data_IF_897614368228
#
_entry.id   IF_897614368228
#
_cell.length_a   1.000
_cell.length_b   1.000
_cell.length_c   1.000
_cell.angle_alpha   90.00
_cell.angle_beta   90.00
_cell.angle_gamma   90.00
#
_symmetry.space_group_name_H-M   'P 1'
#
loop_
_entity.id
_entity.type
_entity.pdbx_description
1 polymer ?
#
# COMPACT_ATOMS: atom_id res chain seq x y z
N UNK A 1 -17.76 -27.12 10.65
CA UNK A 1 -17.44 -27.52 8.82
C UNK A 1 -17.23 -25.97 8.16
N UNK A 2 -16.28 -26.14 7.19
CA UNK A 2 -15.90 -24.99 6.76
C UNK A 2 -16.68 -24.04 5.93
N UNK A 3 -17.02 -22.79 6.05
CA UNK A 3 -18.52 -21.98 5.60
C UNK A 3 -17.89 -21.71 3.67
N UNK A 4 -18.72 -22.29 3.34
CA UNK A 4 -18.61 -22.58 1.36
C UNK A 4 -18.36 -21.05 0.95
N UNK A 5 -18.54 -19.94 1.44
CA UNK A 5 -18.38 -18.31 1.28
C UNK A 5 -16.59 -18.33 1.32
N UNK A 6 -15.92 -18.74 2.46
CA UNK A 6 -14.74 -18.63 2.45
C UNK A 6 -13.90 -19.88 1.72
N UNK A 7 -14.50 -20.42 1.85
CA UNK A 7 -13.63 -22.21 0.69
C UNK A 7 -13.66 -21.09 -0.62
N UNK A 8 -14.85 -20.76 -1.44
CA UNK A 8 -14.74 -19.99 -2.91
C UNK A 8 -14.16 -18.57 -2.53
N UNK A 9 -13.36 -17.93 -1.84
CA UNK A 9 -12.65 -16.66 -1.55
C UNK A 9 -11.41 -17.57 -1.68
N UNK A 10 -11.07 -18.37 -0.94
CA UNK A 10 -9.56 -18.87 -1.31
C UNK A 10 -9.43 -19.61 -2.58
N UNK A 11 -10.15 -20.41 -3.30
CA UNK A 11 -9.95 -20.81 -4.06
C UNK A 11 -10.42 -19.86 -5.79
N UNK A 12 -10.55 -18.92 -5.66
CA UNK A 12 -10.80 -17.87 -6.20
C UNK A 12 -9.46 -16.88 -6.31
N UNK A 13 -8.73 -16.83 -4.45
CA UNK A 13 -7.12 -16.55 -4.67
C UNK A 13 -6.53 -16.94 -5.06
N UNK A 14 -6.62 -18.66 -5.12
CA UNK A 14 -5.61 -18.98 -5.93
C UNK A 14 -5.78 -19.14 -7.30
N UNK A 15 -6.87 -19.34 -7.71
CA UNK A 15 -6.77 -18.78 -9.19
C UNK A 15 -6.40 -17.48 -9.82
N UNK A 16 -6.64 -16.56 -9.17
CA UNK A 16 -6.12 -15.33 -9.70
C UNK A 16 -4.39 -15.50 -9.29
N UNK A 17 -3.91 -15.65 -8.38
CA UNK A 17 -2.67 -15.84 -8.05
C UNK A 17 -1.82 -16.83 -9.45
N UNK A 18 -2.50 -17.85 -9.80
CA UNK A 18 -1.90 -18.64 -10.75
C UNK A 18 -2.26 -18.16 -12.02
N UNK A 19 -2.95 -17.14 -12.25
CA UNK A 19 -3.43 -16.10 -13.41
C UNK A 19 -2.46 -15.02 -13.95
N UNK A 20 -2.01 -14.54 -12.45
CA UNK A 20 -1.47 -13.19 -12.48
C UNK A 20 -2.13 -12.36 -12.88
N UNK A 21 -3.45 -12.46 -12.66
CA UNK A 21 -4.99 -11.59 -12.71
C UNK A 21 -5.17 -10.64 -11.22
N UNK A 22 -3.80 -9.74 -11.16
CA UNK A 22 -3.62 -8.65 -10.08
C UNK A 22 -4.31 -7.69 -10.24
N UNK A 23 -5.86 -7.54 -11.34
CA UNK A 23 -6.88 -5.96 -10.83
C UNK A 23 -7.90 -7.19 -10.04
N UNK A 24 -8.04 -8.50 -10.33
CA UNK A 24 -9.32 -9.74 -9.63
C UNK A 24 -8.92 -9.67 -8.22
N UNK A 25 -7.65 -9.92 -8.37
CA UNK A 25 -6.73 -10.23 -6.74
C UNK A 25 -6.94 -8.85 -6.08
N UNK A 26 -6.79 -7.75 -6.57
CA UNK A 26 -7.40 -6.68 -5.61
C UNK A 26 -9.11 -6.43 -5.39
N UNK A 27 -9.73 -6.65 -6.67
CA UNK A 27 -10.97 -6.44 -6.50
C UNK A 27 -11.58 -7.59 -5.35
N UNK A 28 -11.30 -8.75 -5.07
CA UNK A 28 -11.33 -9.91 -4.28
C UNK A 28 -11.06 -9.12 -2.71
N UNK A 29 -10.10 -8.27 -2.52
CA UNK A 29 -9.51 -7.80 -1.00
C UNK A 29 -10.34 -6.39 -1.21
N UNK A 30 -11.19 -6.18 -1.89
CA UNK A 30 -11.56 -4.82 -1.64
C UNK A 30 -12.69 -4.67 -1.03
N UNK A 31 -12.39 -3.94 0.56
CA UNK A 31 -13.42 -3.73 1.65
C UNK A 31 -14.85 -2.97 1.32
N UNK A 32 -14.76 -2.47 0.45
CA UNK A 32 -15.33 -1.28 -0.18
C UNK A 32 -16.42 -2.40 -1.06
N UNK A 33 -16.45 -3.02 -1.92
CA UNK A 33 -17.18 -3.60 -2.70
C UNK A 33 -18.86 -4.57 -2.13
N UNK A 34 -18.51 -5.07 -0.73
CA UNK A 34 -19.60 -5.40 0.11
C UNK A 34 -19.62 -7.27 -0.53
N UNK A 35 -18.59 -7.60 -1.08
CA UNK A 35 -18.30 -9.29 -1.56
C UNK A 35 -17.65 -10.21 -0.19
N UNK A 36 -16.75 -9.12 0.34
CA UNK A 36 -16.34 -9.87 1.49
C UNK A 36 -17.04 -10.43 2.53
N UNK A 37 -16.86 -11.73 2.76
CA UNK A 37 -18.04 -12.59 3.79
C UNK A 37 -17.51 -12.26 4.99
N UNK A 38 -17.24 -11.01 5.62
CA UNK A 38 -16.93 -10.30 7.04
C UNK A 38 -17.55 -11.39 8.19
N UNK A 39 -19.18 -11.60 8.02
CA UNK A 39 -19.43 -12.26 9.34
C UNK A 39 -18.72 -14.15 9.27
N UNK A 40 -18.78 -14.13 8.05
CA UNK A 40 -17.93 -15.40 8.26
C UNK A 40 -16.75 -15.18 8.58
N UNK A 41 -15.93 -14.38 8.42
CA UNK A 41 -14.19 -14.02 9.15
C UNK A 41 -14.24 -13.79 10.30
N UNK A 42 -15.28 -13.32 10.84
CA UNK A 42 -15.63 -12.68 12.31
C UNK A 42 -15.22 -14.01 13.28
N UNK A 43 -16.37 -14.75 12.65
CA UNK A 43 -16.64 -16.51 13.26
C UNK A 43 -15.87 -17.81 13.25
N UNK A 44 -14.87 -16.97 12.29
CA UNK A 44 -14.04 -18.45 12.24
C UNK A 44 -12.20 -18.26 12.73
N UNK A 45 -12.50 -19.70 13.50
CA UNK A 45 -11.24 -19.86 14.53
C UNK A 45 -9.92 -20.11 13.24
N UNK A 46 -10.31 -21.02 12.74
CA UNK A 46 -9.21 -21.36 11.98
C UNK A 46 -8.58 -21.01 10.71
N UNK A 47 -8.72 -19.70 10.71
CA UNK A 47 -8.44 -18.58 9.43
C UNK A 47 -7.18 -19.17 8.63
N UNK A 48 -6.23 -19.60 9.41
CA UNK A 48 -4.87 -20.00 9.16
C UNK A 48 -4.81 -21.15 8.09
N UNK A 49 -5.73 -22.30 9.15
CA UNK A 49 -6.04 -23.81 8.57
C UNK A 49 -6.43 -23.73 7.09
N UNK A 50 -7.56 -22.86 6.84
CA UNK A 50 -8.61 -22.67 5.84
C UNK A 50 -7.67 -22.26 4.43
N UNK A 51 -6.94 -21.34 4.95
CA UNK A 51 -6.12 -20.29 3.91
C UNK A 51 -4.91 -21.68 3.55
N UNK A 52 -4.22 -22.26 4.14
CA UNK A 52 -3.10 -23.29 3.92
C UNK A 52 -3.87 -24.23 3.44
N UNK A 53 -5.13 -24.45 3.44
CA UNK A 53 -5.66 -25.88 2.34
C UNK A 53 -6.28 -25.89 1.41
N UNK A 54 -6.52 -24.45 0.87
CA UNK A 54 -7.14 -23.72 -0.10
C UNK A 54 -6.55 -22.68 -0.68
N UNK A 55 -4.98 -22.20 -0.68
CA UNK A 55 -4.63 -20.91 -1.03
C UNK A 55 -3.23 -21.25 -1.80
N UNK A 56 -2.75 -22.23 -1.83
CA UNK A 56 -1.73 -22.93 -2.32
C UNK A 56 -0.72 -22.43 -1.49
N UNK A 57 0.73 -22.13 -2.39
CA UNK A 57 1.83 -21.52 -1.60
C UNK A 57 1.90 -20.23 -1.47
N UNK A 58 0.46 -19.89 -1.80
CA UNK A 58 0.37 -18.48 -1.59
C UNK A 58 -0.57 -17.99 -0.27
N UNK A 59 -0.54 -18.78 0.61
CA UNK A 59 -1.43 -19.22 1.83
C UNK A 59 -0.81 -18.01 2.82
N UNK A 60 0.09 -17.91 3.16
CA UNK A 60 0.76 -16.87 3.97
C UNK A 60 0.08 -15.22 3.99
N UNK A 61 0.13 -14.72 2.79
CA UNK A 61 -0.31 -13.59 2.20
C UNK A 61 -1.56 -13.59 2.64
N UNK A 62 -2.90 -14.69 2.16
CA UNK A 62 -4.18 -14.74 2.49
C UNK A 62 -4.48 -15.17 3.70
N UNK A 63 -3.66 -16.01 4.96
CA UNK A 63 -4.05 -16.25 6.14
C UNK A 63 -3.88 -14.76 6.90
N UNK A 64 -2.76 -14.34 6.52
CA UNK A 64 -2.35 -12.60 6.91
C UNK A 64 -3.59 -11.44 6.72
N UNK A 65 -3.93 -11.37 5.56
CA UNK A 65 -5.29 -10.94 4.97
C UNK A 65 -6.47 -11.21 5.92
N UNK A 66 -7.21 -12.12 6.07
CA UNK A 66 -8.26 -12.81 6.24
C UNK A 66 -7.86 -12.38 8.11
N UNK A 67 -6.57 -12.71 8.88
CA UNK A 67 -6.54 -12.30 10.30
C UNK A 67 -6.83 -10.66 10.12
N UNK A 68 -6.26 -10.24 9.47
CA UNK A 68 -6.32 -8.75 9.66
C UNK A 68 -7.69 -7.90 9.68
N UNK A 69 -8.71 -8.84 8.54
CA UNK A 69 -10.14 -8.55 8.22
C UNK A 69 -10.63 -9.10 9.67
N UNK A 70 -10.47 -10.40 9.98
CA UNK A 70 -11.51 -10.82 11.69
C UNK A 70 -10.63 -9.61 12.70
N UNK A 71 -9.54 -9.00 12.79
CA UNK A 71 -9.15 -8.25 13.35
C UNK A 71 -9.85 -6.58 13.66
N UNK A 72 -10.36 -6.69 12.29
CA UNK A 72 -11.37 -5.65 11.58
C UNK A 72 -12.73 -5.74 12.22
N UNK A 73 -12.88 -6.40 11.80
CA UNK A 73 -14.47 -6.96 12.52
C UNK A 73 -14.90 -7.15 14.09
N UNK A 74 -13.71 -7.33 14.72
CA UNK A 74 -13.75 -7.87 16.01
C UNK A 74 -13.55 -6.09 16.93
N UNK A 75 -13.20 -5.27 16.05
CA UNK A 75 -12.79 -3.78 16.32
C UNK A 75 -11.17 -3.79 17.45
N UNK A 76 -10.26 -4.96 16.85
CA UNK A 76 -9.04 -5.01 17.34
C UNK A 76 -8.22 -3.87 16.54
N UNK A 77 -8.21 -2.69 16.18
CA UNK A 77 -8.07 -1.83 15.69
C UNK A 77 -6.09 -1.77 15.36
N UNK A 78 -5.81 -2.09 16.87
CA UNK A 78 -4.42 -1.79 16.92
C UNK A 78 -3.35 -3.45 15.98
N UNK A 79 -4.11 -4.38 16.45
CA UNK A 79 -3.96 -6.00 15.70
C UNK A 79 -4.24 -5.89 14.34
N UNK A 80 -5.38 -5.00 13.88
CA UNK A 80 -5.53 -5.25 12.66
C UNK A 80 -4.45 -4.39 12.12
N UNK A 81 -3.67 -3.05 12.01
CA UNK A 81 -2.64 -2.13 11.65
C UNK A 81 -1.24 -3.51 11.36
N UNK A 82 -1.58 -4.55 12.33
CA UNK A 82 0.14 -5.18 12.82
C UNK A 82 0.09 -6.47 11.79
N UNK A 83 -1.41 -6.90 11.39
CA UNK A 83 -1.86 -7.63 10.77
C UNK A 83 -1.48 -7.33 8.84
N UNK A 84 -2.16 -5.98 8.83
CA UNK A 84 -1.83 -5.33 7.25
C UNK A 84 -0.04 -5.20 6.77
N UNK A 85 0.86 -4.64 8.02
CA UNK A 85 1.54 -3.92 7.82
C UNK A 85 2.78 -5.62 7.69
N UNK A 86 2.17 -6.71 8.64
CA UNK A 86 2.77 -8.12 8.21
C UNK A 86 2.54 -8.42 6.70
N UNK A 87 1.16 -8.57 6.46
CA UNK A 87 0.78 -9.02 4.99
C UNK A 87 1.14 -8.17 3.63
N UNK A 88 1.60 -7.07 4.21
CA UNK A 88 2.11 -6.00 3.53
C UNK A 88 3.64 -6.28 3.23
N UNK A 89 4.60 -6.50 4.11
CA UNK A 89 6.08 -7.10 4.80
C UNK A 89 5.75 -8.15 3.72
N UNK A 90 4.92 -9.84 3.86
CA UNK A 90 5.16 -10.54 3.29
C UNK A 90 5.13 -10.58 1.55
N UNK A 91 3.76 -9.72 0.95
CA UNK A 91 3.90 -9.19 -0.26
C UNK A 91 4.74 -8.73 -0.78
N UNK A 92 5.73 -7.62 -0.62
CA UNK A 92 6.71 -6.61 -1.32
C UNK A 92 7.96 -7.53 -0.97
N UNK A 93 8.00 -8.64 -0.28
CA UNK A 93 9.26 -9.96 -0.04
C UNK A 93 8.97 -10.75 -1.32
N UNK A 94 7.66 -10.99 -1.91
CA UNK A 94 6.95 -11.56 -2.74
C UNK A 94 7.54 -10.88 -4.53
N UNK A 95 6.54 -9.91 -4.21
CA UNK A 95 7.22 -8.95 -5.39
C UNK A 95 8.27 -8.48 -5.89
N UNK A 96 9.43 -8.37 -5.00
CA UNK A 96 10.92 -8.87 -4.93
C UNK A 96 11.30 -9.71 -5.42
N UNK A 97 11.07 -10.79 -5.38
CA UNK A 97 11.29 -12.55 -5.36
C UNK A 97 10.84 -12.99 -7.15
N UNK A 98 9.62 -11.97 -7.01
CA UNK A 98 8.83 -12.48 -8.64
C UNK A 98 9.87 -12.46 -9.87
N UNK A 99 10.12 -13.18 -10.76
CA UNK A 99 10.75 -13.09 -11.79
C UNK A 99 9.82 -11.35 -13.05
N UNK A 100 11.15 -11.14 -13.66
CA UNK A 100 10.83 -9.87 -14.22
C UNK A 100 9.88 -9.07 -13.48
N UNK A 101 9.02 -7.64 -13.88
CA UNK A 101 8.34 -6.75 -13.55
C UNK A 101 7.63 -6.69 -12.23
N UNK A 102 6.87 -7.45 -12.42
CA UNK A 102 5.87 -7.77 -11.13
C UNK A 102 4.74 -7.36 -11.60
N UNK A 103 4.58 -6.47 -12.96
CA UNK A 103 3.64 -5.35 -12.67
C UNK A 103 1.95 -6.05 -12.27
N UNK A 104 1.70 -6.82 -12.46
CA UNK A 104 0.36 -7.69 -12.64
C UNK A 104 0.43 -7.75 -10.63
N UNK A 105 0.91 -7.04 -9.65
CA UNK A 105 1.41 -7.41 -8.72
C UNK A 105 0.69 -6.01 -7.78
N UNK A 106 0.92 -4.74 -8.63
CA UNK A 106 0.90 -3.76 -8.22
C UNK A 106 -0.67 -3.18 -7.94
N UNK A 107 -1.80 -3.78 -8.54
CA UNK A 107 -2.95 -3.51 -7.95
C UNK A 107 -3.13 -4.17 -6.81
N UNK A 108 -3.05 -5.30 -6.17
CA UNK A 108 -3.21 -5.17 -4.28
C UNK A 108 -1.40 -4.69 -3.72
N UNK A 109 -0.44 -4.39 -4.15
CA UNK A 109 0.57 -3.31 -4.00
C UNK A 109 -0.03 -1.98 -3.47
N UNK A 110 -1.11 -1.51 -4.22
CA UNK A 110 -1.53 -0.27 -3.71
C UNK A 110 -2.63 -0.04 -3.25
N UNK A 111 -3.72 -1.34 -3.22
CA UNK A 111 -4.22 -1.30 -2.32
C UNK A 111 -3.78 -1.79 -0.22
N UNK A 112 -3.00 -3.04 -0.20
CA UNK A 112 -2.41 -2.76 1.16
C UNK A 112 -1.97 -1.69 1.57
N UNK A 113 -1.13 -1.11 0.53
CA UNK A 113 -0.79 0.09 0.96
C UNK A 113 -1.88 1.20 2.05
N UNK A 114 -2.66 1.24 0.83
CA UNK A 114 -4.23 2.40 1.36
C UNK A 114 -4.49 1.76 2.38
N UNK A 115 -5.05 0.33 2.31
CA UNK A 115 -5.59 0.01 3.89
C UNK A 115 -4.38 0.13 5.09
N UNK A 116 -3.38 -0.12 4.67
CA UNK A 116 -2.14 0.45 6.27
C UNK A 116 -2.51 1.82 6.66
N UNK A 117 -2.19 2.17 5.51
CA UNK A 117 -2.37 4.30 5.94
C UNK A 117 -3.42 4.61 6.45
N UNK A 118 -4.94 3.70 5.82
CA UNK A 118 -5.77 4.23 6.51
C UNK A 118 -6.20 3.47 7.85
N UNK A 119 -5.73 2.31 8.18
CA UNK A 119 -5.71 1.80 9.58
C UNK A 119 -4.64 3.16 10.48
N UNK A 120 -3.65 3.07 10.42
CA UNK A 120 -2.33 4.15 11.27
C UNK A 120 -3.39 5.25 11.00
N UNK A 121 -3.78 5.81 9.71
CA UNK A 121 -4.14 7.60 9.98
C UNK A 121 -6.00 7.25 11.17
N UNK A 122 -6.77 6.50 11.07
CA UNK A 122 -8.01 5.98 12.18
C UNK A 122 -7.41 5.46 13.44
N UNK A 123 -6.39 4.76 13.74
CA UNK A 123 -5.55 5.10 15.08
C UNK A 123 -5.21 6.58 15.43
N UNK A 124 -4.53 7.12 14.83
CA UNK A 124 -3.70 8.42 15.06
C UNK A 124 -4.50 9.12 15.40
N UNK A 125 -5.94 9.50 14.98
CA UNK A 125 -7.24 10.01 14.94
C UNK A 125 -7.81 9.28 16.39
N UNK A 126 -8.30 8.35 16.52
CA UNK A 126 -8.94 8.02 17.46
C UNK A 126 -8.31 8.48 18.67
N UNK A 127 -6.84 8.14 18.42
CA UNK A 127 -5.96 9.06 20.12
C UNK A 127 -5.86 10.06 20.45
N UNK A 128 -6.15 10.71 18.98
CA UNK A 128 -6.31 12.37 19.47
C UNK A 128 -7.80 12.93 19.75
N UNK A 129 -8.39 12.12 19.20
CA UNK A 129 -10.08 11.90 20.08
C UNK A 129 -9.88 12.19 21.46
N UNK A 130 -9.47 10.75 21.88
CA UNK A 130 -9.00 10.56 23.58
C UNK A 130 -8.39 11.61 24.17
N UNK A 131 -7.39 12.43 23.56
CA UNK A 131 -6.02 13.32 23.82
C UNK A 131 -6.44 14.64 24.08
N UNK A 132 -7.78 14.85 23.46
CA UNK A 132 -8.20 16.41 22.84
C UNK A 132 -8.68 16.80 24.19
N UNK A 133 -9.34 15.72 25.60
CA UNK A 133 -9.05 16.31 26.75
C UNK A 133 -8.17 16.25 27.80
N UNK A 134 -7.11 16.19 26.70
CA UNK A 134 -5.37 16.63 27.93
C UNK A 134 -4.61 17.09 26.95
N UNK A 135 -4.50 18.34 26.84
CA UNK A 135 -3.38 19.06 25.89
C UNK A 135 -2.93 18.68 24.80
N UNK A 136 -2.53 19.43 23.41
CA UNK A 136 -2.11 19.41 22.03
C UNK A 136 -0.53 18.49 22.59
N UNK A 137 -0.80 17.71 22.28
CA UNK A 137 0.39 16.76 21.68
C UNK A 137 0.14 16.27 20.34
N UNK A 138 0.68 16.44 18.98
CA UNK A 138 0.43 15.52 18.15
C UNK A 138 1.22 14.64 17.98
N UNK A 139 0.71 12.81 18.53
CA UNK A 139 1.43 12.37 18.45
C UNK A 139 1.19 10.98 17.26
N UNK A 140 1.17 11.41 16.28
CA UNK A 140 1.23 10.24 15.22
C UNK A 140 2.00 9.64 15.26
N UNK A 141 2.05 8.70 16.09
CA UNK A 141 2.63 7.30 16.40
C UNK A 141 2.63 6.49 15.29
N UNK A 142 1.68 5.60 14.77
CA UNK A 142 1.27 4.65 13.87
C UNK A 142 1.53 5.11 12.44
N UNK A 143 1.33 5.93 11.97
CA UNK A 143 2.00 6.84 10.63
C UNK A 143 3.74 6.78 10.74
N UNK A 144 4.23 7.29 11.84
CA UNK A 144 5.27 7.07 11.81
C UNK A 144 6.05 5.81 11.57
N UNK A 145 5.28 5.02 12.17
CA UNK A 145 5.47 3.66 11.95
C UNK A 145 5.56 2.80 11.09
N UNK A 146 4.59 3.46 10.11
CA UNK A 146 4.55 2.92 9.00
C UNK A 146 5.63 3.84 8.38
N UNK A 147 5.83 4.70 7.90
CA UNK A 147 6.83 5.41 7.49
C UNK A 147 8.00 5.03 7.71
N UNK A 148 8.27 4.10 9.01
CA UNK A 148 9.91 3.14 9.31
C UNK A 148 9.63 1.98 8.27
N UNK A 149 8.05 1.53 8.13
CA UNK A 149 8.31 0.46 7.01
C UNK A 149 8.47 0.71 5.77
N UNK A 150 7.55 1.76 5.32
CA UNK A 150 7.66 2.28 3.85
C UNK A 150 9.04 2.78 3.18
N UNK A 151 10.52 3.35 4.03
CA UNK A 151 11.74 3.40 3.73
C UNK A 151 12.46 2.04 3.84
N UNK A 152 12.07 1.06 4.63
CA UNK A 152 12.43 0.02 4.14
C UNK A 152 12.03 -0.60 3.13
N UNK A 153 11.20 -0.80 2.79
CA UNK A 153 10.39 -1.07 1.64
C UNK A 153 11.34 0.04 0.33
N UNK A 154 11.39 1.00 0.34
CA UNK A 154 12.21 1.83 -0.54
C UNK A 154 13.36 1.50 -1.26
N UNK A 155 14.37 1.20 0.32
CA UNK A 155 15.69 1.15 0.27
C UNK A 155 15.85 -0.42 -0.39
N UNK A 156 14.80 -1.64 -0.37
CA UNK A 156 14.61 -2.53 -1.10
C UNK A 156 14.90 -2.59 -2.24
N UNK A 157 13.37 -1.45 -2.74
CA UNK A 157 13.01 -1.90 -4.00
C UNK A 157 14.12 -0.99 -5.26
N UNK A 158 14.79 0.10 -4.18
CA UNK A 158 15.56 0.92 -5.11
C UNK A 158 16.71 -0.18 -5.70
N UNK A 159 16.90 -1.08 -5.27
CA UNK A 159 18.13 -2.47 -5.52
C UNK A 159 18.14 -2.77 -7.12
N UNK A 160 16.30 -3.44 -7.19
CA UNK A 160 15.65 -4.00 -7.90
C UNK A 160 15.34 -3.17 -8.97
N UNK A 161 15.98 -3.56 -10.01
CA UNK A 161 15.99 -2.70 -11.32
C UNK A 161 14.77 -2.82 -12.03
N UNK A 162 14.34 -3.92 -11.74
CA UNK A 162 13.16 -4.62 -12.28
C UNK A 162 11.77 -3.88 -11.81
N UNK A 163 11.96 -3.56 -10.67
CA UNK A 163 10.65 -3.57 -9.99
C UNK A 163 10.68 -1.91 -9.28
N UNK A 164 10.57 -1.18 -10.68
CA UNK A 164 10.55 0.52 -10.44
C UNK A 164 9.02 1.03 -10.38
N UNK A 165 8.14 0.47 -10.40
CA UNK A 165 6.58 0.61 -10.67
C UNK A 165 6.48 0.45 -9.03
N UNK A 166 6.67 -0.63 -8.26
CA UNK A 166 6.90 -0.63 -6.28
C UNK A 166 8.10 0.11 -6.02
N UNK A 167 8.86 0.48 -6.50
CA UNK A 167 9.99 1.41 -5.96
C UNK A 167 9.15 3.08 -6.09
N UNK A 168 8.92 3.26 -7.42
CA UNK A 168 8.06 4.93 -7.17
C UNK A 168 6.66 4.89 -6.71
N UNK A 169 6.21 4.01 -6.23
CA UNK A 169 4.36 3.69 -5.33
C UNK A 169 4.84 4.25 -4.24
N UNK A 170 6.04 3.13 -3.61
CA UNK A 170 6.58 3.81 -2.21
C UNK A 170 6.70 4.98 -1.80
N UNK A 171 7.93 5.57 -3.25
CA UNK A 171 8.35 7.06 -3.21
C UNK A 171 6.45 7.40 -2.65
N UNK A 172 5.91 7.53 -3.72
CA UNK A 172 4.28 8.52 -3.46
C UNK A 172 3.96 7.95 -2.28
N UNK A 173 3.57 6.98 -1.20
CA UNK A 173 3.71 6.62 -0.29
C UNK A 173 4.03 7.41 0.97
N UNK A 174 5.81 7.48 1.33
CA UNK A 174 6.67 8.22 1.65
C UNK A 174 6.18 9.68 1.34
N UNK A 175 5.89 10.29 0.45
CA UNK A 175 5.79 11.52 0.17
C UNK A 175 4.51 12.07 0.61
N UNK A 176 3.61 11.32 0.80
CA UNK A 176 1.92 11.64 1.18
C UNK A 176 1.91 11.44 3.27
N UNK A 177 2.70 10.30 3.25
CA UNK A 177 2.74 10.22 5.22
C UNK A 177 3.65 11.48 5.27
N UNK A 178 5.23 11.90 4.53
CA UNK A 178 5.98 13.41 4.69
C UNK A 178 5.07 14.83 5.35
N UNK A 179 4.18 14.74 4.12
CA UNK A 179 3.23 16.07 4.10
C UNK A 179 2.61 15.66 4.98
N UNK A 180 1.67 14.76 5.34
CA UNK A 180 0.69 14.60 6.72
C UNK A 180 1.51 15.02 8.14
N UNK A 181 2.93 14.11 8.23
CA UNK A 181 3.55 14.71 9.51
C UNK A 181 4.22 16.15 9.34
N UNK A 182 4.00 16.87 8.34
CA UNK A 182 4.83 18.01 8.39
C UNK A 182 6.40 17.72 7.95
N UNK A 183 6.69 16.87 7.92
CA UNK A 183 8.21 16.59 7.62
C UNK A 183 8.61 16.82 5.99
N UNK A 184 8.24 18.11 4.85
CA UNK A 184 8.76 18.08 3.94
C UNK A 184 10.39 18.29 3.22
N UNK A 185 10.77 18.05 4.70
CA UNK A 185 12.54 18.62 4.20
C UNK A 185 13.04 16.88 3.81
N UNK A 186 11.99 16.01 4.43
CA UNK A 186 12.20 14.51 3.87
C UNK A 186 12.33 14.03 2.13
N UNK A 187 10.90 15.33 1.88
CA UNK A 187 10.64 14.56 0.69
C UNK A 187 11.82 14.76 -0.35
N UNK A 188 12.96 15.76 -0.26
CA UNK A 188 13.76 16.12 -1.36
C UNK A 188 14.95 15.13 -1.04
N UNK A 189 15.29 14.61 -0.15
CA UNK A 189 15.84 13.26 -0.27
C UNK A 189 15.57 12.00 -1.25
N UNK A 190 13.81 11.66 -0.81
CA UNK A 190 13.62 10.67 -1.58
C UNK A 190 13.31 11.13 -2.77
N UNK A 191 12.85 11.82 -3.01
CA UNK A 191 12.68 12.16 -4.54
C UNK A 191 14.02 12.29 -5.35
N UNK A 192 15.18 12.77 -4.86
CA UNK A 192 16.66 13.01 -5.17
C UNK A 192 17.25 11.70 -5.81
N UNK A 193 16.87 10.33 -4.33
CA UNK A 193 17.18 8.65 -4.89
C UNK A 193 16.27 8.49 -5.99
N UNK A 194 14.85 8.54 -6.30
CA UNK A 194 14.16 8.28 -7.78
C UNK A 194 14.89 8.86 -8.62
N UNK A 195 15.10 10.22 -8.94
CA UNK A 195 15.72 10.99 -9.76
C UNK A 195 16.95 10.50 -10.34
N UNK A 196 17.82 9.67 -9.06
CA UNK A 196 19.36 9.25 -9.37
C UNK A 196 19.14 8.08 -10.24
N UNK A 197 17.91 7.12 -9.75
CA UNK A 197 17.35 6.04 -10.23
C UNK A 197 17.13 5.98 -11.30
N UNK A 198 16.37 7.26 -11.86
CA UNK A 198 16.08 7.55 -13.19
C UNK A 198 17.03 7.85 -14.66
N UNK A 199 17.96 8.24 -13.74
CA UNK A 199 19.25 8.77 -14.72
C UNK A 199 20.12 7.75 -15.01
N UNK A 200 20.28 6.53 -13.73
CA UNK A 200 21.13 5.46 -13.94
C UNK A 200 21.10 4.47 -14.49
N UNK A 201 19.71 4.36 -14.76
CA UNK A 201 18.75 3.05 -15.38
C UNK A 201 18.39 3.23 -16.36
N UNK A 202 17.97 4.59 -17.10
CA UNK A 202 17.74 5.32 -18.12
C UNK A 202 15.79 4.90 -18.47
N UNK A 203 14.84 4.65 -17.27
CA UNK A 203 13.53 4.66 -16.88
C UNK A 203 13.44 6.09 -17.08
N UNK A 204 11.56 6.15 -17.36
CA UNK A 204 10.90 7.73 -17.11
C UNK A 204 9.91 6.83 -16.08
N UNK A 205 9.19 7.78 -15.33
CA UNK A 205 8.23 7.24 -14.78
C UNK A 205 7.09 7.19 -15.64
N UNK A 206 7.24 8.04 -16.90
CA UNK A 206 5.86 7.87 -17.75
C UNK A 206 5.94 6.26 -18.34
N UNK A 207 7.02 5.07 -18.11
CA UNK A 207 6.65 4.34 -18.62
C UNK A 207 6.38 3.15 -17.51
N UNK A 208 5.99 4.05 -16.50
CA UNK A 208 5.05 2.91 -15.68
C UNK A 208 3.23 2.79 -15.43
N UNK A 209 2.56 2.11 -14.60
CA UNK A 209 1.19 1.99 -14.57
C UNK A 209 0.43 3.33 -14.68
N UNK A 210 -0.26 4.27 -15.31
CA UNK A 210 -0.48 5.64 -15.20
C UNK A 210 -0.70 6.27 -13.94
N UNK A 211 -1.67 5.35 -13.12
CA UNK A 211 -1.77 5.79 -11.78
C UNK A 211 -1.22 6.16 -11.37
N UNK A 212 0.64 5.49 -11.31
CA UNK A 212 2.07 5.67 -10.14
C UNK A 212 2.28 6.70 -11.00
N UNK A 213 2.54 6.79 -12.57
CA UNK A 213 3.04 7.96 -12.82
C UNK A 213 1.99 9.39 -12.43
N UNK A 214 0.63 9.87 -12.44
CA UNK A 214 -0.11 11.07 -11.93
C UNK A 214 -0.01 10.65 -10.74
N UNK A 215 0.30 10.02 -9.61
CA UNK A 215 0.53 10.19 -7.99
C UNK A 215 2.11 10.63 -8.05
N UNK A 216 3.03 10.15 -8.89
CA UNK A 216 4.24 10.73 -8.53
C UNK A 216 4.09 12.04 -9.02
N UNK A 217 4.15 12.48 -10.12
CA UNK A 217 4.22 13.88 -10.78
C UNK A 217 3.25 14.82 -10.05
N UNK A 218 1.99 14.15 -9.18
CA UNK A 218 1.35 14.93 -8.24
C UNK A 218 2.17 15.54 -7.18
N UNK A 219 2.83 14.54 -6.29
CA UNK A 219 3.56 14.74 -5.40
C UNK A 219 4.66 15.33 -5.59
N UNK A 220 5.69 15.56 -6.95
CA UNK A 220 6.63 15.86 -7.00
C UNK A 220 6.09 17.71 -6.80
N UNK A 221 5.56 17.48 -7.92
CA UNK A 221 5.08 19.02 -8.38
C UNK A 221 4.48 19.93 -6.99
N UNK A 222 4.18 19.07 -6.00
CA UNK A 222 3.52 19.39 -4.22
C UNK A 222 4.59 20.17 -3.75
N UNK A 223 5.57 19.08 -4.15
CA UNK A 223 6.84 19.27 -3.35
C UNK A 223 7.71 20.75 -3.52
N UNK A 224 7.69 20.52 -5.22
CA UNK A 224 8.18 21.63 -5.85
C UNK A 224 7.73 23.25 -5.27
N UNK A 225 6.06 23.34 -5.12
CA UNK A 225 5.75 24.41 -4.68
C UNK A 225 6.29 25.08 -3.49
N UNK A 226 6.75 24.02 -2.38
CA UNK A 226 7.28 24.18 -1.50
C UNK A 226 9.03 24.51 -1.60
N UNK A 227 9.07 23.99 -2.58
CA UNK A 227 10.46 24.68 -2.59
C UNK A 227 10.90 25.77 -3.23
N UNK A 228 9.80 26.33 -3.92
CA UNK A 228 9.93 27.55 -4.25
C UNK A 228 10.28 27.57 -5.87
N UNK A 229 10.15 26.58 -6.19
CA UNK A 229 10.58 26.08 -7.95
C UNK A 229 9.49 26.32 -8.78
N UNK A 230 8.61 27.19 -8.80
CA UNK A 230 7.04 27.29 -9.51
C UNK A 230 6.70 26.82 -10.79
N UNK A 231 7.83 27.40 -11.44
CA UNK A 231 7.92 26.51 -12.93
C UNK A 231 7.64 25.08 -12.90
N UNK A 232 8.82 24.50 -12.19
CA UNK A 232 8.66 23.33 -12.03
C UNK A 232 7.23 22.41 -11.30
N UNK A 233 7.07 23.28 -10.51
CA UNK A 233 6.08 22.91 -10.04
C UNK A 233 4.88 22.80 -10.98
N UNK A 234 4.80 23.81 -11.81
CA UNK A 234 3.75 23.89 -12.80
C UNK A 234 3.53 23.31 -14.04
N UNK A 235 4.77 22.46 -14.15
CA UNK A 235 5.19 21.66 -15.41
C UNK A 235 4.66 20.23 -15.07
N UNK A 236 4.69 19.77 -13.34
CA UNK A 236 4.75 19.10 -12.91
C UNK A 236 2.91 18.32 -12.75
N UNK A 237 2.51 20.04 -11.97
CA UNK A 237 1.07 19.39 -11.33
C UNK A 237 0.43 19.72 -12.76
N UNK A 238 0.67 20.14 -14.16
CA UNK A 238 -0.11 20.47 -15.28
C UNK A 238 -0.37 19.04 -15.70
N UNK A 239 1.22 18.24 -16.13
CA UNK A 239 0.83 16.72 -16.37
C UNK A 239 0.33 15.96 -15.51
N UNK A 240 -0.17 15.84 -14.53
CA UNK A 240 -0.46 14.98 -13.65
C UNK A 240 -2.18 15.36 -13.87
N UNK A 241 -2.12 16.72 -13.67
CA UNK A 241 -4.01 16.89 -14.02
C UNK A 241 -4.52 16.39 -16.00
N UNK A 242 -3.53 17.18 -16.65
CA UNK A 242 -3.73 16.24 -18.09
C UNK A 242 -3.97 15.51 -18.35
N UNK A 243 -3.18 14.07 -17.35
CA UNK A 243 -3.19 12.53 -17.39
C UNK A 243 -4.41 11.81 -16.15
N UNK A 244 -4.85 12.83 -15.63
CA UNK A 244 -5.60 12.00 -14.45
C UNK A 244 -6.89 11.30 -15.86
N UNK A 245 -6.95 10.13 -15.32
CA UNK A 245 -8.24 9.65 -16.21
C UNK A 245 -9.60 10.68 -15.54
N UNK A 246 -10.49 10.95 -16.96
CA UNK A 246 -11.78 10.98 -16.72
C UNK A 246 -12.53 10.34 -15.37
N UNK A 247 -13.48 11.07 -14.71
CA UNK A 247 -14.33 10.23 -13.65
C UNK A 247 -15.59 9.13 -14.34
#
# INVERSE_FOLDING_TARGET
>A
MANAALVGMCGNFLRHMDRQEGVQLAQLFDMGSGRLPLREIGRCENLEELAKKYAGESHEVLSLYLLSLQAHVRSEAVRHLELVCTCLKSWVHRYVEAEGSGLWMMPLMLQFTAVARKAANQLDQAKKSERAERQHQENNAYLKQLVALYRKFFNTLNKERAKRAGHVWICCELLRAYFKLQQVSQCSFTLTTVTQSMQKDGFSPTDLPKAICVTFYFFWGKYLVFDHNLQGADEKLTWAFNNCPER
#
